data_IF_144374454827
#
_entry.id   IF_144374454827
#
_cell.length_a   1.000
_cell.length_b   1.000
_cell.length_c   1.000
_cell.angle_alpha   90.00
_cell.angle_beta   90.00
_cell.angle_gamma   90.00
#
_symmetry.space_group_name_H-M   'P 1'
#
loop_
_entity.id
_entity.type
_entity.pdbx_description
1 polymer ?
#
# COMPACT_ATOMS: atom_id res chain seq x y z
N UNK A 1 -4.88 -20.93 -5.89
CA UNK A 1 -4.46 -19.72 -6.58
C UNK A 1 -4.78 -18.32 -5.98
N UNK A 2 -3.74 -17.62 -5.92
CA UNK A 2 -3.18 -16.29 -4.90
C UNK A 2 -4.37 -15.52 -6.02
N UNK A 3 -5.28 -14.89 -5.46
CA UNK A 3 -5.66 -13.50 -6.14
C UNK A 3 -6.04 -12.33 -5.37
N UNK A 4 -5.90 -11.46 -5.99
CA UNK A 4 -5.98 -10.06 -5.32
C UNK A 4 -7.71 -9.46 -5.38
N UNK A 5 -8.23 -9.21 -4.42
CA UNK A 5 -9.29 -8.35 -4.18
C UNK A 5 -9.52 -7.58 -3.38
N UNK A 6 -9.90 -6.20 -3.96
CA UNK A 6 -10.24 -4.87 -3.30
C UNK A 6 -11.02 -4.97 -2.59
N UNK A 7 -11.60 -5.89 -2.44
CA UNK A 7 -13.14 -5.81 -1.33
C UNK A 7 -13.40 -7.12 -1.26
N UNK A 8 -13.75 -7.32 -0.05
CA UNK A 8 -13.98 -9.23 0.24
C UNK A 8 -15.50 -9.03 1.07
N UNK A 9 -16.76 -9.22 0.74
CA UNK A 9 -18.07 -9.28 1.23
C UNK A 9 -18.42 -9.24 2.87
N UNK A 10 -17.40 -10.84 3.39
CA UNK A 10 -17.37 -10.73 4.76
C UNK A 10 -16.13 -10.25 5.91
N UNK A 11 -15.53 -9.73 4.99
CA UNK A 11 -14.62 -8.45 5.43
C UNK A 11 -13.31 -9.63 6.15
N UNK A 12 -12.62 -10.91 5.81
CA UNK A 12 -11.87 -11.75 6.53
C UNK A 12 -10.80 -11.44 7.45
N UNK A 13 -10.32 -12.29 8.72
CA UNK A 13 -9.69 -11.53 9.34
C UNK A 13 -8.68 -11.96 8.80
N UNK A 14 -7.45 -10.82 8.74
CA UNK A 14 -6.52 -10.99 8.22
C UNK A 14 -5.26 -11.49 8.85
N UNK A 15 -4.85 -12.88 8.58
CA UNK A 15 -3.87 -13.63 9.27
C UNK A 15 -2.96 -12.97 10.34
N UNK A 16 -2.21 -11.86 9.71
CA UNK A 16 -1.21 -10.88 10.28
C UNK A 16 -1.44 -10.19 11.27
N UNK A 17 -2.52 -10.24 11.79
CA UNK A 17 -3.32 -10.01 12.89
C UNK A 17 -3.79 -8.83 13.49
N UNK A 18 -3.66 -7.53 12.34
CA UNK A 18 -3.79 -6.53 12.30
C UNK A 18 -5.16 -5.88 12.76
N UNK A 19 -5.19 -4.92 13.49
CA UNK A 19 -6.36 -4.35 13.73
C UNK A 19 -7.03 -3.24 12.78
N UNK A 20 -6.63 -3.12 11.59
CA UNK A 20 -6.87 -2.30 10.51
C UNK A 20 -7.86 -2.35 9.77
N UNK A 21 -8.78 -1.21 9.80
CA UNK A 21 -10.16 -2.33 9.30
C UNK A 21 -10.40 -0.84 8.25
N UNK A 22 -9.95 -0.55 7.16
CA UNK A 22 -9.96 0.31 6.01
C UNK A 22 -10.52 -0.11 5.41
N UNK A 23 -11.64 0.49 4.77
CA UNK A 23 -12.73 0.41 3.81
C UNK A 23 -12.58 0.31 2.26
N UNK A 24 -11.08 0.78 1.97
CA UNK A 24 -10.09 0.41 0.83
C UNK A 24 -8.89 -0.32 0.68
N UNK A 25 -9.04 -1.45 1.50
CA UNK A 25 -8.14 -2.61 2.02
C UNK A 25 -8.29 -3.60 0.38
N UNK A 26 -6.83 -3.46 -0.20
CA UNK A 26 -6.94 -4.65 -0.86
C UNK A 26 -6.21 -6.14 -0.09
N UNK A 27 -6.95 -7.13 -0.60
CA UNK A 27 -6.92 -8.30 -0.03
C UNK A 27 -5.75 -9.22 -1.00
N UNK A 28 -4.83 -9.71 -0.39
CA UNK A 28 -4.64 -11.27 -0.64
C UNK A 28 -4.94 -12.43 -0.35
N UNK A 29 -5.75 -13.16 -1.14
CA UNK A 29 -6.13 -13.93 -0.87
C UNK A 29 -6.09 -15.84 -1.58
N UNK A 30 -6.65 -16.80 -0.99
CA UNK A 30 -6.59 -18.26 -1.30
C UNK A 30 -7.67 -18.48 -0.84
N UNK A 31 -8.77 -18.95 -1.13
CA UNK A 31 -9.93 -19.37 -1.02
C UNK A 31 -9.66 -21.06 -0.67
N UNK A 32 -8.81 -21.71 -1.52
CA UNK A 32 -8.72 -23.14 -1.07
C UNK A 32 -8.11 -23.19 0.62
N UNK A 33 -7.13 -22.35 0.84
CA UNK A 33 -6.23 -22.09 2.35
C UNK A 33 -7.34 -21.88 3.38
N UNK A 34 -8.29 -20.91 3.05
CA UNK A 34 -8.76 -19.76 3.92
C UNK A 34 -7.44 -18.65 4.10
N UNK A 35 -6.66 -18.64 3.20
CA UNK A 35 -5.85 -17.62 3.12
C UNK A 35 -6.04 -16.23 2.97
N UNK A 36 -6.30 -15.27 3.96
CA UNK A 36 -6.35 -13.63 3.86
C UNK A 36 -5.52 -12.87 4.89
N UNK A 37 -4.56 -11.95 3.59
CA UNK A 37 -3.98 -10.91 4.64
C UNK A 37 -3.84 -9.79 3.41
N UNK A 38 -4.38 -8.70 4.43
CA UNK A 38 -4.39 -7.34 3.92
C UNK A 38 -2.66 -6.88 2.78
N UNK A 39 -3.44 -6.52 1.66
CA UNK A 39 -1.58 -6.34 0.49
C UNK A 39 -0.84 -5.66 1.48
N UNK A 40 -1.13 -4.49 2.03
CA UNK A 40 -0.08 -3.61 3.14
C UNK A 40 0.23 -4.60 4.19
N UNK A 41 -0.39 -5.77 4.62
CA UNK A 41 0.15 -6.80 5.57
C UNK A 41 1.42 -7.34 4.93
N UNK A 42 1.25 -7.67 4.09
CA UNK A 42 2.11 -8.52 3.06
C UNK A 42 3.40 -7.70 3.12
N UNK A 43 4.55 -8.40 2.71
CA UNK A 43 5.66 -7.92 2.37
C UNK A 43 5.87 -6.65 1.16
N UNK A 44 5.34 -5.69 1.48
CA UNK A 44 4.98 -4.50 0.18
C UNK A 44 6.65 -4.50 0.01
N UNK A 45 7.16 -4.17 -1.51
CA UNK A 45 8.43 -3.98 -2.64
C UNK A 45 8.88 -2.57 -1.74
N UNK A 46 10.05 -2.37 -0.95
CA UNK A 46 10.95 -1.82 -0.67
C UNK A 46 10.92 -0.56 -1.38
N UNK A 47 11.62 -1.11 -3.00
CA UNK A 47 11.54 0.32 -3.82
C UNK A 47 10.76 -0.21 -5.13
N UNK A 48 10.30 0.87 -5.50
CA UNK A 48 9.26 0.68 -6.80
C UNK A 48 9.81 1.85 -7.51
N UNK A 49 9.60 2.17 -8.55
CA UNK A 49 9.75 3.02 -9.97
C UNK A 49 8.84 3.00 -10.72
N UNK A 50 7.97 4.47 -10.76
CA UNK A 50 6.77 5.09 -11.46
C UNK A 50 6.99 5.77 -12.16
N UNK A 51 6.26 5.16 -13.16
CA UNK A 51 6.35 6.29 -14.84
C UNK A 51 6.33 7.61 -14.87
N UNK A 52 5.63 8.31 -13.98
CA UNK A 52 5.55 9.36 -13.84
C UNK A 52 6.75 10.29 -13.19
N UNK A 53 7.40 9.71 -12.39
CA UNK A 53 8.38 9.72 -11.44
C UNK A 53 9.69 9.54 -11.40
N UNK A 54 10.68 9.83 -11.83
CA UNK A 54 12.15 9.70 -12.03
C UNK A 54 12.69 8.99 -10.77
N UNK A 55 12.88 9.72 -9.64
CA UNK A 55 13.73 8.76 -8.62
C UNK A 55 12.75 7.55 -8.17
N UNK A 56 13.07 6.52 -7.26
CA UNK A 56 13.18 5.61 -6.86
C UNK A 56 12.85 6.07 -5.66
N UNK A 57 11.25 5.37 -5.45
CA UNK A 57 10.21 5.56 -4.24
C UNK A 57 10.40 4.48 -3.12
N UNK A 58 11.01 4.80 -2.02
CA UNK A 58 11.08 3.79 -0.85
C UNK A 58 10.00 3.84 -0.37
N UNK A 59 9.71 2.74 0.23
CA UNK A 59 8.09 2.48 1.23
C UNK A 59 8.94 2.92 2.84
N UNK A 60 8.13 3.84 3.25
CA UNK A 60 8.23 4.48 4.52
C UNK A 60 6.66 4.00 5.30
N UNK A 61 7.18 3.76 6.73
CA UNK A 61 6.29 2.86 7.57
C UNK A 61 5.24 4.36 8.05
N UNK A 62 4.18 4.13 8.69
CA UNK A 62 3.55 4.78 9.13
C UNK A 62 3.90 6.16 10.35
N UNK A 63 5.06 5.70 11.24
CA UNK A 63 5.49 6.21 12.20
C UNK A 63 6.43 7.27 11.73
N UNK A 64 6.78 7.41 10.09
CA UNK A 64 7.93 8.09 10.03
C UNK A 64 7.60 9.64 9.98
N UNK A 65 6.18 10.27 9.59
CA UNK A 65 5.26 11.66 9.64
C UNK A 65 4.43 11.62 10.66
N UNK A 66 5.16 12.48 11.59
CA UNK A 66 4.52 13.03 12.88
C UNK A 66 4.60 14.35 12.83
N UNK A 67 4.97 15.23 12.20
CA UNK A 67 4.71 16.63 11.64
C UNK A 67 3.28 17.55 11.53
N UNK A 68 3.17 18.72 12.33
CA UNK A 68 1.40 19.07 12.75
C UNK A 68 1.58 19.91 10.91
N UNK A 69 1.02 18.93 10.27
CA UNK A 69 0.67 19.70 8.50
C UNK A 69 -0.35 19.12 8.26
N UNK A 70 -0.91 19.86 7.19
CA UNK A 70 -1.83 18.74 5.50
C UNK A 70 -1.14 18.00 4.81
N UNK A 71 -0.64 16.64 5.21
CA UNK A 71 -0.03 15.87 3.89
C UNK A 71 -0.54 15.05 3.09
N UNK A 72 -0.71 15.74 1.71
CA UNK A 72 -1.31 15.71 0.38
C UNK A 72 -0.10 14.23 0.22
N UNK A 73 -1.24 13.61 -1.57
CA UNK A 73 -0.17 12.78 -2.33
C UNK A 73 -0.20 13.40 -3.45
N UNK A 74 1.49 13.34 -3.92
CA UNK A 74 1.54 14.17 -5.18
C UNK A 74 1.07 13.78 -6.25
N UNK A 75 0.31 12.38 -6.13
CA UNK A 75 -0.58 11.59 -7.49
C UNK A 75 -1.56 11.71 -7.36
N UNK A 76 -2.44 12.31 -6.47
CA UNK A 76 -3.92 12.50 -6.77
C UNK A 76 -4.56 13.69 -6.29
N UNK A 77 -3.34 14.47 -6.10
CA UNK A 77 -3.40 15.92 -4.75
C UNK A 77 -4.31 15.74 -3.69
N UNK A 78 -4.71 14.51 -3.17
CA UNK A 78 -5.83 14.72 -2.12
C UNK A 78 -5.25 14.34 -0.70
N UNK A 79 -5.88 15.00 0.33
CA UNK A 79 -5.61 14.62 1.55
C UNK A 79 -4.96 13.44 2.17
N UNK A 80 -3.75 12.68 3.02
CA UNK A 80 -3.19 11.36 2.85
C UNK A 80 -4.22 11.06 3.89
N UNK A 81 -4.73 9.63 3.77
CA UNK A 81 -4.56 8.85 4.45
C UNK A 81 -3.43 8.36 5.68
N UNK A 82 -3.32 9.10 7.10
CA UNK A 82 -2.03 8.80 7.97
C UNK A 82 -1.95 7.49 8.32
N UNK A 83 -3.11 6.71 8.29
CA UNK A 83 -2.97 5.21 8.70
C UNK A 83 -2.55 4.25 7.69
N UNK A 84 -2.29 4.63 6.20
CA UNK A 84 -1.76 4.13 5.25
C UNK A 84 -0.43 3.93 5.42
N UNK A 85 0.42 3.38 4.38
CA UNK A 85 1.43 3.48 4.16
C UNK A 85 2.20 4.34 2.80
N UNK A 86 3.35 5.17 2.70
CA UNK A 86 4.05 5.99 1.57
C UNK A 86 5.11 4.92 0.87
N UNK A 87 4.98 5.71 -0.15
CA UNK A 87 6.72 5.39 -1.08
C UNK A 87 6.78 6.97 -0.81
N UNK A 88 8.27 7.13 -0.48
CA UNK A 88 8.88 8.69 -0.51
C UNK A 88 10.11 8.11 -1.33
N UNK A 89 10.59 9.56 -2.04
CA UNK A 89 11.72 9.56 -2.54
C UNK A 89 12.13 10.84 -1.50
N UNK A 90 13.67 11.12 -1.02
CA UNK A 90 14.54 11.58 -0.83
C UNK A 90 14.95 12.52 -1.36
N UNK A 91 15.06 12.46 -2.94
CA UNK A 91 15.85 13.47 -3.78
C UNK A 91 14.79 14.69 -4.22
N UNK A 92 13.61 14.23 -4.13
CA UNK A 92 12.54 15.19 -4.29
C UNK A 92 11.75 15.53 -3.48
N UNK A 93 11.59 14.96 -2.53
CA UNK A 93 10.45 15.16 -1.37
C UNK A 93 9.26 14.16 -2.00
N UNK A 94 9.31 13.91 -2.86
CA UNK A 94 8.01 12.99 -3.63
C UNK A 94 7.31 12.05 -2.52
N UNK A 95 6.03 12.53 -2.35
CA UNK A 95 5.36 11.34 -1.81
C UNK A 95 4.04 10.89 -2.05
N UNK A 96 3.56 9.43 -1.98
CA UNK A 96 2.91 8.73 -2.83
C UNK A 96 1.96 7.92 -1.67
N UNK A 97 0.19 7.48 -1.72
CA UNK A 97 -0.42 6.62 -0.84
C UNK A 97 -0.13 5.18 -2.04
N UNK A 98 0.26 4.10 -0.93
CA UNK A 98 0.49 3.18 -1.51
C UNK A 98 -0.99 2.77 -2.71
N UNK A 99 -2.27 3.32 -2.64
CA UNK A 99 -3.54 3.10 -3.51
C UNK A 99 -3.01 3.76 -4.83
N UNK A 100 -2.18 4.95 -4.85
CA UNK A 100 -2.17 5.63 -6.17
C UNK A 100 -0.41 4.97 -7.06
N UNK A 101 0.09 3.93 -6.51
CA UNK A 101 1.04 3.08 -6.62
C UNK A 101 0.76 1.98 -6.96
N UNK A 102 -0.81 1.43 -6.50
CA UNK A 102 -1.13 -0.07 -6.54
C UNK A 102 -0.86 -0.84 -7.76
N UNK A 103 -0.68 -0.38 -9.15
CA UNK A 103 0.09 -1.20 -9.88
C UNK A 103 1.29 -1.25 -10.23
N UNK A 104 1.83 -0.73 -9.85
CA UNK A 104 3.45 -1.03 -9.46
C UNK A 104 3.64 -2.06 -8.65
N UNK A 105 3.51 -2.05 -7.95
CA UNK A 105 3.35 -2.83 -6.59
C UNK A 105 2.88 -3.79 -6.74
N UNK A 106 1.71 -4.30 -7.42
CA UNK A 106 1.06 -5.61 -7.81
C UNK A 106 1.65 -6.21 -8.96
N UNK A 107 2.34 -5.43 -10.06
CA UNK A 107 3.59 -6.20 -11.05
C UNK A 107 4.62 -6.51 -10.62
N UNK A 108 5.29 -5.98 -9.26
CA UNK A 108 6.50 -6.55 -8.50
C UNK A 108 6.27 -7.95 -7.69
N UNK A 109 4.77 -7.74 -7.12
CA UNK A 109 4.47 -8.95 -5.98
C UNK A 109 3.84 -9.80 -7.37
N UNK A 110 3.27 -10.06 -8.33
CA UNK A 110 3.10 -11.09 -9.14
C UNK A 110 3.96 -11.68 -10.39
N UNK A 111 5.32 -10.67 -10.62
CA UNK A 111 6.32 -11.73 -11.16
C UNK A 111 7.00 -12.60 -10.38
N UNK A 112 6.44 -13.08 -9.41
CA UNK A 112 7.14 -14.53 -8.77
C UNK A 112 6.28 -15.74 -9.09
#
# INVERSE_FOLDING_TARGET
>A
MLTIFEKLYDKPKCIAGCNFNSPRGYYLSCVKCQFNVHLWCSYLPKNIEHSSHHHPLTLKDISVYTDYGEEFCDICEMERDRRECIYYSQECDFVAEFNCLFSEVCLLKLRR
#
